data_IF_086918689618
#
_entry.id   IF_086918689618
#
_cell.length_a   1.000
_cell.length_b   1.000
_cell.length_c   1.000
_cell.angle_alpha   90.00
_cell.angle_beta   90.00
_cell.angle_gamma   90.00
#
_symmetry.space_group_name_H-M   'P 1'
#
loop_
_entity.id
_entity.type
_entity.pdbx_description
1 polymer ?
#
# COMPACT_ATOMS: atom_id res chain seq x y z
N UNK A 1 22.49 34.23 -27.69
CA UNK A 1 21.46 33.33 -27.15
C UNK A 1 20.64 33.27 -25.55
N UNK A 2 19.90 34.31 -25.54
CA UNK A 2 18.97 34.55 -23.81
C UNK A 2 17.99 33.89 -23.75
N UNK A 3 18.45 32.46 -22.87
CA UNK A 3 18.06 31.16 -22.33
C UNK A 3 16.51 32.05 -21.85
N UNK A 4 15.34 31.83 -21.85
CA UNK A 4 14.27 32.50 -21.58
C UNK A 4 14.26 31.79 -20.23
N UNK A 5 14.16 32.48 -18.89
CA UNK A 5 14.17 32.16 -17.71
C UNK A 5 12.71 31.29 -17.18
N UNK A 6 11.86 31.73 -17.97
CA UNK A 6 10.75 31.07 -17.98
C UNK A 6 10.31 29.70 -18.75
N UNK A 7 11.02 28.96 -19.19
CA UNK A 7 11.72 27.90 -20.18
C UNK A 7 12.07 27.37 -19.16
N UNK A 8 12.85 27.67 -18.28
CA UNK A 8 13.27 27.07 -17.15
C UNK A 8 12.63 26.70 -16.21
N UNK A 9 11.90 27.72 -15.88
CA UNK A 9 10.42 27.57 -14.61
C UNK A 9 9.43 26.10 -15.11
N UNK A 10 9.27 26.46 -16.61
CA UNK A 10 8.26 25.59 -16.58
C UNK A 10 8.56 23.95 -17.36
N UNK A 11 10.05 24.43 -18.05
CA UNK A 11 10.87 22.84 -17.35
C UNK A 11 10.55 22.29 -16.13
N UNK A 12 11.04 22.90 -15.30
CA UNK A 12 11.51 22.48 -14.21
C UNK A 12 9.97 21.89 -12.90
N UNK A 13 9.09 22.89 -13.39
CA UNK A 13 7.57 22.35 -13.15
C UNK A 13 6.86 21.27 -13.79
N UNK A 14 7.00 21.07 -14.74
CA UNK A 14 6.83 19.94 -15.55
C UNK A 14 7.72 18.62 -15.06
N UNK A 15 8.99 18.64 -14.91
CA UNK A 15 9.78 17.49 -14.56
C UNK A 15 9.32 17.19 -12.64
N UNK A 16 9.20 18.08 -12.20
CA UNK A 16 8.28 18.31 -10.28
C UNK A 16 7.36 17.33 -10.65
N UNK A 17 6.17 17.16 -11.32
CA UNK A 17 4.97 16.49 -11.64
C UNK A 17 5.14 14.85 -12.57
N UNK A 18 6.14 14.84 -13.03
CA UNK A 18 6.18 13.72 -13.42
C UNK A 18 7.13 12.20 -12.51
N UNK A 19 7.38 13.02 -11.14
CA UNK A 19 8.02 12.16 -10.23
C UNK A 19 6.42 11.90 -9.07
N UNK A 20 5.61 12.62 -9.58
CA UNK A 20 4.77 12.51 -8.22
C UNK A 20 3.68 11.49 -8.27
N UNK A 21 3.76 10.57 -9.04
CA UNK A 21 2.51 8.98 -9.25
C UNK A 21 3.69 7.92 -8.84
N UNK A 22 3.52 8.04 -7.53
CA UNK A 22 3.98 6.64 -6.85
C UNK A 22 1.90 6.10 -6.83
N UNK A 23 1.42 6.08 -7.74
CA UNK A 23 0.84 4.85 -8.03
C UNK A 23 0.89 3.39 -7.01
N UNK A 24 0.93 3.07 -5.30
CA UNK A 24 0.66 2.21 -5.28
C UNK A 24 0.12 0.93 -6.19
N UNK A 25 0.62 -0.03 -6.89
CA UNK A 25 -0.14 -1.10 -7.67
C UNK A 25 -0.75 -1.82 -6.81
N UNK A 26 -1.39 -2.25 -5.96
CA UNK A 26 -1.86 -3.49 -5.10
C UNK A 26 -2.13 -4.58 -6.15
N UNK A 27 -0.87 -5.22 -6.19
CA UNK A 27 -0.82 -6.64 -6.80
C UNK A 27 -2.14 -7.49 -5.40
N UNK A 28 -3.24 -7.16 -6.23
CA UNK A 28 -4.57 -8.51 -5.22
C UNK A 28 -4.15 -9.54 -5.67
N UNK A 29 -3.58 -10.87 -4.67
CA UNK A 29 -3.43 -12.27 -5.22
C UNK A 29 -4.77 -12.35 -4.70
N UNK A 30 -4.93 -13.17 -6.21
CA UNK A 30 -6.09 -14.09 -6.10
C UNK A 30 -5.90 -15.64 -5.22
N UNK A 31 -7.36 -15.76 -4.33
CA UNK A 31 -6.63 -16.93 -3.66
C UNK A 31 -6.59 -16.40 -1.86
N UNK A 32 -6.81 -15.41 -1.73
CA UNK A 32 -6.40 -14.84 -0.51
C UNK A 32 -7.77 -15.90 0.87
N UNK A 33 -6.84 -17.11 1.34
CA UNK A 33 -7.77 -17.14 2.58
C UNK A 33 -7.74 -16.79 3.48
N UNK A 34 -9.25 -16.72 4.13
CA UNK A 34 -9.67 -16.14 5.45
C UNK A 34 -9.31 -16.57 6.79
N UNK A 35 -9.29 -15.76 7.53
CA UNK A 35 -8.63 -16.52 8.52
C UNK A 35 -7.29 -16.56 8.61
N UNK A 36 -6.80 -15.77 8.08
CA UNK A 36 -5.18 -15.93 7.20
C UNK A 36 -4.37 -14.45 7.32
N UNK A 37 -3.07 -14.86 7.89
CA UNK A 37 -2.60 -13.37 7.69
C UNK A 37 -1.51 -13.46 6.50
N UNK A 38 -1.62 -12.36 5.65
CA UNK A 38 -1.42 -11.95 4.16
C UNK A 38 -0.02 -11.22 5.09
N UNK A 39 1.17 -11.15 3.80
CA UNK A 39 2.13 -9.53 4.12
C UNK A 39 1.71 -8.58 3.29
N UNK A 40 1.71 -7.81 3.85
CA UNK A 40 1.03 -6.20 2.84
C UNK A 40 2.20 -5.49 3.29
N UNK A 41 2.70 -4.83 2.07
CA UNK A 41 3.94 -3.81 2.76
C UNK A 41 3.64 -2.40 2.92
N UNK A 42 4.13 -2.12 4.87
CA UNK A 42 3.79 -1.23 5.15
C UNK A 42 2.31 -1.34 5.90
N UNK A 43 1.87 -2.61 6.42
CA UNK A 43 0.72 -2.75 7.27
C UNK A 43 1.03 -2.08 8.21
N UNK A 44 0.19 -1.37 8.75
CA UNK A 44 0.69 -0.40 10.21
C UNK A 44 -0.70 -0.29 10.93
N UNK A 45 -1.40 -1.16 12.19
CA UNK A 45 -2.29 -0.84 12.83
C UNK A 45 -2.99 0.87 12.94
N UNK A 46 -2.24 1.67 12.80
CA UNK A 46 -2.33 2.65 13.21
C UNK A 46 -2.43 3.66 12.13
N UNK A 47 -2.50 3.42 10.78
CA UNK A 47 -2.56 3.81 9.45
C UNK A 47 -3.62 3.64 8.91
N UNK A 48 -4.78 4.72 8.71
CA UNK A 48 -5.79 4.27 8.17
C UNK A 48 -6.11 3.82 6.85
N UNK A 49 -5.05 4.35 6.04
CA UNK A 49 -4.99 4.25 4.22
C UNK A 49 -4.38 2.74 4.61
N UNK A 50 -2.98 2.08 5.18
CA UNK A 50 -2.89 1.01 4.85
C UNK A 50 -4.13 -0.22 5.90
N UNK A 51 -4.94 0.27 6.81
CA UNK A 51 -5.76 -0.55 7.03
C UNK A 51 -6.71 -0.64 6.17
N UNK A 52 -6.74 0.45 4.77
CA UNK A 52 -8.13 0.33 3.88
C UNK A 52 -7.53 -0.67 2.98
N UNK A 53 -6.03 -0.53 2.49
CA UNK A 53 -5.66 -1.15 1.85
C UNK A 53 -5.77 -2.99 2.04
N UNK A 54 -5.60 -2.99 3.14
CA UNK A 54 -5.60 -4.63 3.71
C UNK A 54 -7.09 -4.88 3.68
N UNK A 55 -8.13 -4.64 3.89
CA UNK A 55 -9.78 -4.28 3.99
C UNK A 55 -10.06 -4.93 1.73
N UNK A 56 -9.14 -3.61 1.87
CA UNK A 56 -9.77 -3.56 -0.11
C UNK A 56 -8.94 -5.46 -0.66
N UNK A 57 -7.76 -5.66 0.11
CA UNK A 57 -7.12 -6.95 -0.41
C UNK A 57 -7.50 -8.23 0.07
N UNK A 58 -8.30 -8.39 1.24
CA UNK A 58 -9.00 -9.18 1.51
C UNK A 58 -10.44 -9.47 0.86
N UNK A 59 -11.29 -8.52 0.75
CA UNK A 59 -12.25 -8.34 0.24
C UNK A 59 -12.36 -8.97 -0.86
N UNK A 60 -11.59 -8.14 -2.34
CA UNK A 60 -11.29 -8.51 -3.55
C UNK A 60 -10.74 -9.64 -3.90
N UNK A 61 -9.49 -10.76 -2.34
CA UNK A 61 -9.05 -11.64 -2.44
C UNK A 61 -10.17 -13.13 -1.98
N UNK A 62 -11.49 -12.15 -1.31
CA UNK A 62 -12.95 -13.26 -1.36
C UNK A 62 -13.19 -13.65 0.18
N UNK A 63 -12.53 -12.83 0.75
CA UNK A 63 -13.03 -12.46 2.22
C UNK A 63 -14.02 -11.66 2.47
N UNK A 64 -15.30 -11.80 2.11
CA UNK A 64 -16.32 -11.10 2.55
C UNK A 64 -16.17 -9.85 3.84
N UNK A 65 -15.65 -10.41 4.72
CA UNK A 65 -15.58 -9.45 6.05
C UNK A 65 -13.90 -8.38 5.48
N UNK A 66 -13.58 -8.44 4.45
CA UNK A 66 -12.36 -7.76 4.69
C UNK A 66 -11.10 -8.49 5.30
N UNK A 67 -10.13 -7.23 5.68
CA UNK A 67 -9.42 -7.49 7.03
C UNK A 67 -8.55 -6.26 7.20
N UNK A 68 -7.46 -6.69 8.45
CA UNK A 68 -7.27 -5.58 8.82
C UNK A 68 -5.77 -5.50 9.24
N UNK A 69 -4.80 -4.25 9.56
CA UNK A 69 -3.89 -4.47 9.75
C UNK A 69 -3.27 -4.84 10.86
N UNK A 70 -3.04 -5.74 11.79
CA UNK A 70 -2.55 -6.63 13.34
C UNK A 70 -0.60 -6.66 13.44
N UNK A 71 -0.74 -5.96 14.77
CA UNK A 71 0.71 -6.46 14.88
C UNK A 71 0.75 -8.27 15.17
N UNK A 72 1.95 -8.62 14.59
CA UNK A 72 2.01 -10.43 15.17
C UNK A 72 3.53 -10.74 15.43
N UNK A 73 3.55 -11.42 16.00
CA UNK A 73 5.44 -11.85 16.06
C UNK A 73 5.18 -13.22 15.03
N UNK A 74 6.38 -12.78 14.34
CA UNK A 74 7.17 -14.12 13.48
C UNK A 74 7.51 -15.37 13.72
N UNK A 75 7.64 -16.41 13.28
CA UNK A 75 8.04 -17.55 13.42
C UNK A 75 9.95 -17.70 13.96
N UNK A 76 10.36 -16.36 13.87
CA UNK A 76 11.85 -15.85 13.69
C UNK A 76 11.65 -15.23 15.26
N UNK A 77 10.87 -14.88 15.81
CA UNK A 77 10.41 -14.09 17.01
C UNK A 77 9.89 -12.46 17.04
N UNK A 78 10.25 -12.15 15.84
CA UNK A 78 10.23 -10.48 15.33
C UNK A 78 9.25 -9.87 15.23
N UNK A 79 8.40 -8.84 16.02
CA UNK A 79 7.78 -8.16 16.05
C UNK A 79 7.21 -7.80 14.35
N UNK A 80 6.57 -8.18 13.51
CA UNK A 80 6.23 -7.45 12.36
C UNK A 80 4.60 -7.50 12.03
N UNK A 81 4.17 -6.73 10.69
CA UNK A 81 2.81 -6.23 11.03
C UNK A 81 2.16 -6.90 10.02
N UNK A 82 1.31 -7.73 9.66
CA UNK A 82 0.17 -8.22 8.68
C UNK A 82 -0.51 -7.59 8.57
N UNK A 83 -1.53 -7.73 7.58
CA UNK A 83 -2.77 -7.57 7.42
C UNK A 83 -3.39 -9.22 7.69
N UNK A 84 -4.46 -9.31 8.41
CA UNK A 84 -5.23 -10.07 8.73
C UNK A 84 -6.64 -10.10 7.81
N UNK A 85 -6.85 -11.74 7.39
CA UNK A 85 -8.07 -11.61 6.78
C UNK A 85 -9.26 -12.12 7.40
N UNK A 86 -10.24 -11.23 7.52
CA UNK A 86 -11.05 -11.79 8.88
C UNK A 86 -12.22 -12.87 7.86
N UNK A 87 -12.72 -14.14 8.83
CA UNK A 87 -13.62 -14.58 8.65
C UNK A 87 -15.15 -13.98 9.70
#
# INVERSE_FOLDING_TARGET
>A
MKIDERNLAFHFIILLMVVSSSGDWVDYPSGVRCCSYIQVERCDPLNADANFACRDVCHYGGCSKGGQCEEGTSDIGTTDRFCHCNC
#
